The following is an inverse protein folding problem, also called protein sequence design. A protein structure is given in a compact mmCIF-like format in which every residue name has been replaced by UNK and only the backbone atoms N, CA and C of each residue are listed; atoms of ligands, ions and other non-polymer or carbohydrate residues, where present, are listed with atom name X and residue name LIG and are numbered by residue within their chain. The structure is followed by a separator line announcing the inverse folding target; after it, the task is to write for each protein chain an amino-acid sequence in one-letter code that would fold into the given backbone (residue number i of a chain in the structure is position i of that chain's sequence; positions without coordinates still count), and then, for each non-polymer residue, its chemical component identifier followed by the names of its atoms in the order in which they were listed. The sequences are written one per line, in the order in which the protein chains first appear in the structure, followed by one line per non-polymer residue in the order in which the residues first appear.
data_IF_819582661725
#
_entry.id   IF_819582661725
#
_cell.length_a   1.000
_cell.length_b   1.000
_cell.length_c   1.000
_cell.angle_alpha   90.00
_cell.angle_beta   90.00
_cell.angle_gamma   90.00
#
_symmetry.space_group_name_H-M   'P 1'
#
loop_
_entity.id
_entity.type
_entity.pdbx_description
1 polymer ?
#
# COMPACT_ATOMS: atom_id res chain seq x y z
N UNK A 1 18.74 -6.35 8.64
CA UNK A 1 17.83 -5.31 7.72
C UNK A 1 18.09 -4.23 7.49
N UNK A 2 19.68 -3.32 8.49
CA UNK A 2 19.54 -2.04 8.11
C UNK A 2 20.43 -1.76 6.69
N UNK A 3 21.55 -2.97 6.56
CA UNK A 3 22.22 -2.62 5.35
C UNK A 3 21.63 -3.23 4.09
N UNK A 4 20.78 -4.07 4.03
CA UNK A 4 19.88 -4.25 3.11
C UNK A 4 18.75 -3.24 2.56
N UNK A 5 18.16 -2.11 3.72
CA UNK A 5 17.50 -1.07 3.32
C UNK A 5 18.79 0.02 2.63
N UNK A 6 19.58 0.16 3.11
CA UNK A 6 20.94 0.91 2.61
C UNK A 6 21.21 0.79 0.81
N UNK A 7 21.29 -0.70 0.71
CA UNK A 7 21.60 -0.86 -0.68
C UNK A 7 20.44 -1.14 -1.36
N UNK A 8 18.97 -0.63 -1.04
CA UNK A 8 17.90 -0.79 -1.67
C UNK A 8 17.54 0.55 -1.63
N UNK A 9 17.86 1.68 -0.53
CA UNK A 9 17.82 2.70 -0.95
C UNK A 9 18.99 3.74 -1.70
N UNK A 10 20.01 3.33 -2.04
CA UNK A 10 20.62 3.68 -3.29
C UNK A 10 20.19 4.37 -4.50
N UNK A 11 20.72 5.28 -4.46
CA UNK A 11 20.22 6.67 -5.46
C UNK A 11 20.34 5.78 -7.07
N UNK A 12 21.30 5.34 -7.57
CA UNK A 12 21.00 4.54 -8.84
C UNK A 12 20.21 3.32 -8.75
N UNK A 13 20.27 2.54 -7.50
CA UNK A 13 19.52 1.19 -8.06
C UNK A 13 17.67 1.77 -8.10
N UNK A 14 17.40 2.95 -7.30
CA UNK A 14 15.89 3.19 -7.14
C UNK A 14 16.26 3.67 -8.63
N UNK A 15 16.42 4.24 -9.31
CA UNK A 15 16.13 4.81 -10.50
C UNK A 15 16.60 3.18 -11.55
N UNK A 16 16.98 2.21 -11.07
CA UNK A 16 17.16 1.18 -12.10
C UNK A 16 15.80 0.48 -11.84
N UNK A 17 15.37 0.59 -10.26
CA UNK A 17 14.40 -0.28 -9.79
C UNK A 17 12.65 0.19 -10.21
N UNK A 18 12.71 2.01 -10.36
CA UNK A 18 11.99 2.90 -10.94
C UNK A 18 11.78 2.36 -12.64
N UNK A 19 12.70 2.18 -13.48
CA UNK A 19 12.64 1.85 -14.88
C UNK A 19 12.25 0.28 -14.92
N UNK A 20 12.45 -0.54 -14.05
CA UNK A 20 12.41 -1.48 -14.14
C UNK A 20 10.92 -2.03 -14.03
N UNK A 21 10.20 -0.85 -12.98
CA UNK A 21 8.76 -1.13 -13.35
C UNK A 21 7.75 -0.26 -14.28
N UNK A 22 8.48 0.87 -14.60
CA UNK A 22 8.04 1.72 -15.97
C UNK A 22 7.72 0.40 -16.85
N UNK A 23 9.10 0.16 -17.66
CA UNK A 23 8.91 -0.80 -18.47
C UNK A 23 8.24 -2.02 -18.59
N UNK A 24 8.09 -2.42 -17.32
CA UNK A 24 6.94 -4.08 -17.17
C UNK A 24 5.52 -3.29 -16.82
N UNK A 25 5.33 -2.29 -16.72
CA UNK A 25 4.24 -1.39 -16.70
C UNK A 25 3.67 -1.32 -17.64
N UNK A 26 4.29 -0.73 -18.73
CA UNK A 26 4.31 -0.03 -20.35
C UNK A 26 4.30 -1.78 -21.03
N UNK A 27 5.08 -2.54 -20.77
CA UNK A 27 4.43 -4.43 -21.38
C UNK A 27 3.05 -4.53 -21.18
N UNK A 28 2.44 -4.46 -19.93
CA UNK A 28 1.11 -5.16 -19.58
C UNK A 28 0.45 -3.82 -20.07
N UNK A 29 0.54 -2.71 -20.53
CA UNK A 29 -0.52 -1.75 -21.53
C UNK A 29 -0.50 -2.38 -22.71
N UNK A 30 0.26 -2.70 -23.28
CA UNK A 30 0.61 -2.99 -25.18
C UNK A 30 0.10 -4.89 -24.93
N UNK A 31 -0.03 -5.29 -24.32
CA UNK A 31 -0.59 -6.31 -24.48
C UNK A 31 -2.59 -6.37 -24.53
N UNK A 32 -2.79 -7.35 -25.87
CA UNK A 32 -4.03 -6.55 -26.40
C UNK A 32 -5.36 -7.20 -25.18
N UNK A 33 -5.28 -7.97 -24.47
CA UNK A 33 -6.49 -8.32 -23.69
C UNK A 33 -6.47 -8.06 -22.21
N UNK A 34 -7.41 -8.20 -21.77
CA UNK A 34 -7.59 -7.43 -20.18
C UNK A 34 -7.50 -8.76 -19.53
N UNK A 35 -7.60 -10.46 -20.18
CA UNK A 35 -7.58 -11.37 -19.44
C UNK A 35 -5.86 -11.51 -19.58
N UNK A 36 -4.81 -11.57 -20.10
CA UNK A 36 -3.53 -11.49 -20.28
C UNK A 36 -2.57 -10.62 -19.17
N UNK A 37 -3.37 -9.02 -19.23
CA UNK A 37 -3.07 -8.42 -18.42
C UNK A 37 -3.14 -9.25 -16.30
N UNK A 38 -4.22 -9.59 -16.85
CA UNK A 38 -4.85 -9.91 -15.53
C UNK A 38 -4.01 -11.65 -14.92
N UNK A 39 -3.34 -12.19 -16.30
CA UNK A 39 -2.86 -13.20 -15.91
C UNK A 39 -1.48 -12.93 -16.01
N UNK A 40 -0.62 -12.16 -16.31
CA UNK A 40 0.76 -11.58 -16.20
C UNK A 40 0.90 -11.09 -14.58
N UNK A 41 0.03 -10.46 -14.11
CA UNK A 41 -0.11 -9.73 -13.13
C UNK A 41 -0.33 -10.41 -11.61
N UNK A 42 -1.31 -12.12 -12.04
CA UNK A 42 -1.64 -12.63 -10.98
C UNK A 42 -0.37 -13.63 -10.53
N UNK A 43 0.70 -13.80 -11.54
CA UNK A 43 1.77 -14.31 -11.18
C UNK A 43 2.42 -13.70 -10.18
N UNK A 44 2.62 -12.23 -10.67
CA UNK A 44 3.83 -11.38 -9.60
C UNK A 44 3.08 -11.51 -8.00
N UNK A 45 1.58 -11.28 -8.12
CA UNK A 45 0.88 -11.11 -6.44
C UNK A 45 0.69 -12.81 -6.09
N UNK A 46 1.15 -13.64 -6.52
CA UNK A 46 1.26 -15.17 -6.48
C UNK A 46 2.71 -15.42 -5.36
N UNK A 47 3.78 -14.71 -6.28
CA UNK A 47 5.28 -15.00 -5.53
C UNK A 47 5.27 -13.62 -4.85
N UNK A 48 4.55 -12.84 -4.82
CA UNK A 48 4.62 -11.58 -3.48
C UNK A 48 4.04 -12.33 -2.37
N UNK A 49 3.32 -12.86 -2.23
CA UNK A 49 2.42 -13.91 -1.47
C UNK A 49 3.08 -15.35 -0.67
N UNK A 50 4.20 -15.69 -1.24
CA UNK A 50 4.76 -16.59 -1.33
C UNK A 50 6.07 -16.21 -0.34
N UNK A 51 6.61 -15.05 -0.82
CA UNK A 51 7.96 -14.52 0.24
C UNK A 51 7.60 -13.58 1.42
N UNK A 52 6.57 -12.65 1.26
CA UNK A 52 6.16 -11.99 2.06
C UNK A 52 5.06 -11.72 2.86
N UNK A 53 5.25 -11.77 4.23
CA UNK A 53 4.24 -11.69 5.20
C UNK A 53 3.66 -10.12 5.07
N UNK A 54 4.22 -9.50 5.39
CA UNK A 54 3.67 -7.95 5.25
C UNK A 54 4.18 -6.76 4.43
N UNK A 55 3.82 -5.90 4.01
CA UNK A 55 4.23 -4.55 3.42
C UNK A 55 4.02 -3.33 4.40
N UNK A 56 4.98 -2.04 4.08
CA UNK A 56 4.74 -1.04 4.90
C UNK A 56 5.06 -0.34 3.60
N UNK A 57 4.45 0.45 2.94
CA UNK A 57 4.55 2.07 2.26
C UNK A 57 4.08 3.01 3.00
N UNK A 58 5.37 3.76 2.84
CA UNK A 58 5.47 5.74 3.35
C UNK A 58 5.37 6.21 2.14
N UNK A 59 4.61 7.35 1.66
CA UNK A 59 4.62 7.62 0.63
C UNK A 59 5.26 9.10 0.87
N UNK A 60 5.64 9.21 1.82
CA UNK A 60 6.33 10.88 2.47
C UNK A 60 5.34 11.60 2.96
N UNK A 61 5.41 13.25 3.08
CA UNK A 61 4.83 14.07 2.85
C UNK A 61 3.80 14.44 1.99
N UNK A 62 2.39 14.63 2.08
CA UNK A 62 1.48 14.80 0.95
C UNK A 62 2.05 16.40 0.91
N UNK A 63 2.63 16.74 0.32
CA UNK A 63 2.66 18.43 0.20
C UNK A 63 1.81 19.10 -0.86
N UNK A 64 0.53 19.48 -0.06
CA UNK A 64 -1.19 19.81 -0.20
C UNK A 64 -0.88 21.23 -0.24
N UNK A 65 0.14 21.96 -0.05
CA UNK A 65 -0.28 23.48 0.08
C UNK A 65 -0.90 23.80 0.86
N UNK A 66 -1.77 24.87 1.10
CA UNK A 66 -2.85 25.67 1.55
C UNK A 66 -4.09 25.14 1.60
N UNK A 67 -4.04 23.58 0.77
CA UNK A 67 -5.43 22.80 1.00
C UNK A 67 -5.01 21.87 2.54
N UNK A 68 -3.98 21.87 2.74
CA UNK A 68 -3.13 20.88 4.04
C UNK A 68 -4.27 20.75 5.12
N UNK A 69 -4.38 22.58 5.66
CA UNK A 69 -4.97 22.85 6.61
C UNK A 69 -6.99 22.13 7.11
N UNK A 70 -7.50 21.77 5.78
CA UNK A 70 -8.59 21.37 5.50
C UNK A 70 -8.73 19.92 5.80
N UNK A 71 -7.25 19.47 5.50
CA UNK A 71 -7.36 17.64 5.44
C UNK A 71 -6.95 17.48 6.36
N UNK A 72 -8.27 16.34 7.17
CA UNK A 72 -8.09 15.89 8.33
C UNK A 72 -7.95 14.70 8.42
N UNK A 73 -7.01 13.61 7.62
CA UNK A 73 -6.49 12.43 7.81
C UNK A 73 -6.57 12.30 5.77
N UNK A 74 -5.38 11.19 5.64
CA UNK A 74 -5.34 10.66 4.40
C UNK A 74 -5.47 9.24 4.39
N UNK A 75 -6.21 8.63 3.86
CA UNK A 75 -5.84 6.82 4.24
C UNK A 75 -5.94 6.25 2.64
N UNK A 76 -4.90 5.28 2.50
CA UNK A 76 -4.43 4.65 1.42
C UNK A 76 -5.34 3.02 1.86
N UNK A 77 -6.12 2.84 0.55
CA UNK A 77 -6.62 1.65 1.08
C UNK A 77 -6.56 0.46 -0.59
N UNK A 78 -5.34 -0.18 -0.22
CA UNK A 78 -4.82 -1.26 -2.03
C UNK A 78 -5.23 -2.13 -1.74
N UNK A 79 -5.86 -2.82 -2.75
CA UNK A 79 -5.78 -4.20 -2.44
C UNK A 79 -3.89 -4.76 -2.25
N UNK A 80 -3.52 -5.50 -1.19
CA UNK A 80 -2.40 -6.14 -1.24
C UNK A 80 -2.53 -7.39 -1.34
N UNK A 81 -1.23 -8.30 -2.35
CA UNK A 81 -0.97 -9.68 -1.94
C UNK A 81 -0.61 -9.99 -0.51
N UNK A 82 -0.37 -8.93 0.43
CA UNK A 82 0.12 -9.22 1.52
C UNK A 82 -1.24 -9.55 2.86
N UNK A 83 -0.84 -10.55 4.00
CA UNK A 83 -1.33 -11.04 4.78
C UNK A 83 -2.02 -9.76 5.59
N UNK A 84 -0.91 -8.92 5.80
CA UNK A 84 -1.11 -7.78 6.28
C UNK A 84 -0.28 -6.29 5.84
N UNK A 85 -0.90 -5.19 5.68
CA UNK A 85 -0.62 -4.15 4.94
C UNK A 85 -0.82 -2.44 5.69
N UNK A 86 0.75 -2.01 6.00
CA UNK A 86 0.59 -0.97 6.80
C UNK A 86 0.92 0.08 5.42
N UNK A 87 0.05 1.18 5.42
CA UNK A 87 0.07 2.19 4.41
C UNK A 87 0.51 3.41 5.12
N UNK A 88 1.13 4.04 5.39
CA UNK A 88 1.75 5.24 6.54
C UNK A 88 1.33 6.66 5.35
N UNK A 89 0.89 7.73 5.70
CA UNK A 89 1.03 9.02 5.10
C UNK A 89 1.42 10.23 6.32
N UNK A 90 2.03 10.79 5.94
CA UNK A 90 2.38 12.55 6.20
C UNK A 90 1.46 13.77 6.03
N UNK A 91 0.25 13.76 6.54
CA UNK A 91 -0.36 15.40 6.28
C UNK A 91 -0.62 16.16 7.58
N UNK A 92 -0.55 17.15 7.14
CA UNK A 92 -1.50 18.27 8.38
C UNK A 92 -0.59 18.58 9.91
N UNK A 93 0.49 17.92 10.03
CA UNK A 93 1.43 17.44 10.91
C UNK A 93 1.26 16.33 11.70
N UNK A 94 0.70 15.08 11.19
CA UNK A 94 0.57 13.92 11.95
C UNK A 94 0.62 12.66 10.98
N UNK A 95 1.23 12.04 10.94
CA UNK A 95 1.20 10.85 10.47
C UNK A 95 -0.10 9.89 10.66
N UNK A 96 -0.46 10.03 9.45
CA UNK A 96 -1.98 8.69 9.04
C UNK A 96 -1.40 7.10 8.95
N UNK A 97 -2.09 6.49 9.46
CA UNK A 97 -1.47 4.67 9.49
C UNK A 97 -2.92 4.12 8.99
N UNK A 98 -2.96 3.29 7.92
CA UNK A 98 -3.94 2.40 7.14
C UNK A 98 -2.95 1.31 7.80
N UNK A 99 -3.88 0.10 9.01
CA UNK A 99 -4.04 -1.50 9.19
C UNK A 99 -4.69 -2.20 8.04
N UNK A 100 -4.07 -2.65 7.00
CA UNK A 100 -5.42 -3.60 6.79
C UNK A 100 -4.37 -4.70 6.79
N UNK A 101 -5.72 -5.68 7.02
CA UNK A 101 -5.49 -7.04 6.84
C UNK A 101 -6.58 -7.87 6.59
N UNK A 102 -6.17 -9.20 6.03
CA UNK A 102 -7.04 -10.33 5.45
C UNK A 102 -7.91 -11.56 6.08
N UNK A 103 -7.95 -11.64 7.10
CA UNK A 103 -8.44 -12.07 8.46
C UNK A 103 -9.00 -11.04 9.36
N UNK A 104 -9.71 -11.38 9.91
CA UNK A 104 -10.70 -10.96 11.11
C UNK A 104 -10.22 -10.92 12.74
N UNK A 105 -9.02 -11.58 12.29
CA UNK A 105 -8.48 -11.53 14.30
C UNK A 105 -7.56 -10.08 14.24
N UNK A 106 -7.44 -9.68 15.84
CA UNK A 106 -6.95 -8.28 16.22
C UNK A 106 -5.58 -8.44 16.94
N UNK A 107 -5.58 -10.13 16.66
CA UNK A 107 -4.06 -10.38 17.58
C UNK A 107 -3.05 -9.56 17.04
N UNK A 108 -2.71 -9.17 15.31
CA UNK A 108 -1.41 -8.87 15.26
C UNK A 108 -1.45 -6.82 15.11
N UNK A 109 -3.06 -6.47 15.18
CA UNK A 109 -3.23 -5.23 15.09
C UNK A 109 -3.09 -4.77 16.48
N UNK A 110 -3.24 -5.74 17.80
CA UNK A 110 -2.99 -5.32 19.44
C UNK A 110 -1.66 -5.48 19.99
N UNK A 111 -1.00 -6.30 19.01
CA UNK A 111 0.62 -6.59 19.40
C UNK A 111 1.09 -5.18 18.79
N UNK A 112 0.83 -4.55 17.95
CA UNK A 112 1.06 -3.28 16.89
C UNK A 112 1.08 -1.93 17.95
N UNK A 113 -0.25 -2.05 18.24
CA UNK A 113 -0.77 -0.86 19.36
C UNK A 113 0.42 -0.72 20.16
N UNK A 114 -0.01 -2.23 21.38
CA UNK A 114 1.39 -2.18 22.23
C UNK A 114 2.35 -1.60 21.73
N UNK A 115 3.13 -2.20 20.67
CA UNK A 115 3.87 -1.42 20.71
C UNK A 115 4.43 -0.24 20.49
N UNK A 116 3.28 0.35 19.62
CA UNK A 116 3.66 2.09 20.00
C UNK A 116 3.19 2.60 21.32
N UNK A 117 2.78 2.05 22.17
CA UNK A 117 2.51 2.71 23.86
C UNK A 117 4.00 2.27 24.05
N UNK A 118 4.65 1.19 23.96
CA UNK A 118 6.13 0.87 24.52
C UNK A 118 6.60 1.73 24.26
N UNK A 119 7.25 2.54 22.68
CA UNK A 119 7.74 2.91 22.17
C UNK A 119 7.35 5.07 22.29
N UNK A 120 6.06 5.06 23.48
CA UNK A 120 5.69 6.09 23.95
C UNK A 120 5.25 7.14 22.89
N UNK A 121 4.35 6.10 22.10
CA UNK A 121 4.20 6.89 20.37
C UNK A 121 2.73 6.87 20.50
N UNK A 122 2.16 7.96 21.15
CA UNK A 122 0.20 8.44 21.14
C UNK A 122 -0.17 8.15 19.90
N UNK A 123 -1.36 7.95 19.89
CA UNK A 123 -2.24 6.96 18.61
C UNK A 123 -3.56 7.38 18.96
N UNK A 124 -4.73 7.71 17.78
CA UNK A 124 -5.91 7.37 18.13
C UNK A 124 -6.42 6.56 17.03
N UNK A 125 -7.24 6.06 17.11
CA UNK A 125 -7.86 4.94 16.34
C UNK A 125 -9.14 5.86 15.44
N UNK A 126 -9.17 6.33 14.46
CA UNK A 126 -10.28 6.80 13.88
C UNK A 126 -11.64 6.85 13.14
N UNK A 127 -11.03 5.28 12.84
CA UNK A 127 -12.35 4.14 12.11
C UNK A 127 -11.61 3.09 11.99
N UNK A 128 -12.85 1.84 12.20
CA UNK A 128 -12.59 0.78 11.86
C UNK A 128 -13.59 0.01 10.94
N UNK A 129 -13.69 -0.64 9.58
CA UNK A 129 -14.76 -0.97 8.65
C UNK A 129 -13.51 -2.27 7.98
N UNK A 130 -14.80 -3.23 7.21
CA UNK A 130 -14.55 -4.32 6.85
C UNK A 130 -13.48 -3.27 5.61
N UNK A 131 -12.87 -4.01 4.84
CA UNK A 131 -11.85 -3.63 3.34
C UNK A 131 -13.31 -3.90 2.32
N UNK A 132 -13.86 -2.90 1.99
CA UNK A 132 -15.17 -3.25 1.09
C UNK A 132 -14.46 -2.78 -0.19
N UNK A 133 -13.98 -3.77 -0.97
CA UNK A 133 -13.49 -3.86 -2.24
C UNK A 133 -14.73 -3.59 -3.44
N UNK A 134 -14.67 -2.59 -3.82
CA UNK A 134 -15.75 -2.62 -4.71
C UNK A 134 -15.97 -3.24 -6.08
N UNK A 135 -16.26 -4.06 -6.45
CA UNK A 135 -16.59 -5.17 -7.65
C UNK A 135 -15.84 -4.00 -8.71
N UNK A 136 -14.89 -4.60 -9.40
CA UNK A 136 -14.48 -4.20 -10.79
C UNK A 136 -16.09 -4.64 -11.91
N UNK A 137 -16.77 -5.32 -11.62
CA UNK A 137 -17.49 -6.18 -12.52
C UNK A 137 -18.76 -4.75 -13.13
N UNK A 138 -19.39 -4.12 -12.33
CA UNK A 138 -19.66 -2.67 -12.95
C UNK A 138 -19.73 -1.66 -13.94
N UNK A 139 -18.11 -1.46 -14.36
CA UNK A 139 -17.89 -0.47 -14.47
C UNK A 139 -17.43 -0.59 -16.08
N UNK A 140 -18.43 -1.56 -17.24
CA UNK A 140 -18.25 -1.77 -18.17
C UNK A 140 -19.62 -2.09 -18.75
N UNK A 141 -20.61 -1.77 -18.08
CA UNK A 141 -22.04 -1.77 -18.77
C UNK A 141 -22.55 -0.49 -19.62
N UNK A 142 -21.75 0.54 -19.30
CA UNK A 142 -22.32 2.14 -19.77
C UNK A 142 -21.38 2.40 -20.94
N UNK A 143 -20.71 1.65 -21.97
CA UNK A 143 -20.41 1.71 -23.33
C UNK A 143 -20.39 0.68 -24.31
N UNK A 144 -21.67 0.88 -24.43
CA UNK A 144 -22.41 0.68 -25.71
C UNK A 144 -23.18 1.93 -26.43
#
# INVERSE_FOLDING_TARGET
MRRMVTLQTAPDKLQAYFWQTFERMNLLEQMPTLEARHQAMSQVATISRQYGSTTLSYVGKANMGAAEQYVRELRTESCTPYLISLQVAAIGGKFCLSFMQQFATDVYLNAFLEELQRQGITYEISERHPMEIAPIADYRKNSN
#
